data_IF_612259085752
#
_entry.id   IF_612259085752
#
_cell.length_a   1.000
_cell.length_b   1.000
_cell.length_c   1.000
_cell.angle_alpha   90.00
_cell.angle_beta   90.00
_cell.angle_gamma   90.00
#
_symmetry.space_group_name_H-M   'P 1'
#
loop_
_entity.id
_entity.type
_entity.pdbx_description
1 polymer ?
#
# COMPACT_ATOMS: atom_id res chain seq x y z
N UNK A 1 -29.18 -9.43 -15.50
CA UNK A 1 -28.31 -8.15 -15.67
C UNK A 1 -28.13 -7.52 -17.11
N UNK A 2 -28.56 -6.52 -17.58
CA UNK A 2 -28.13 -6.06 -18.62
C UNK A 2 -26.50 -6.13 -18.69
N UNK A 3 -26.27 -6.59 -20.09
CA UNK A 3 -24.34 -6.35 -20.21
C UNK A 3 -24.05 -4.92 -20.57
N UNK A 4 -23.57 -4.68 -19.58
CA UNK A 4 -22.93 -2.74 -19.39
C UNK A 4 -22.92 -2.01 -20.36
N UNK A 5 -22.06 -2.76 -21.31
CA UNK A 5 -22.39 -1.71 -22.75
C UNK A 5 -23.55 -1.63 -23.36
N UNK A 6 -24.84 -2.32 -23.66
CA UNK A 6 -26.10 -2.76 -24.12
C UNK A 6 -26.42 -1.04 -22.75
N UNK A 7 -26.47 -0.92 -22.03
CA UNK A 7 -27.23 0.09 -21.06
C UNK A 7 -26.77 1.41 -21.35
N UNK A 8 -25.46 1.06 -21.56
CA UNK A 8 -24.15 2.60 -21.92
C UNK A 8 -24.97 3.38 -23.39
N UNK A 9 -25.16 1.93 -23.99
CA UNK A 9 -25.76 2.93 -25.78
C UNK A 9 -27.04 3.24 -25.24
N UNK A 10 -27.73 3.02 -24.72
CA UNK A 10 -29.57 3.06 -24.06
C UNK A 10 -29.50 4.10 -23.83
N UNK A 11 -28.29 4.90 -23.19
CA UNK A 11 -28.42 6.13 -22.31
C UNK A 11 -28.21 7.08 -23.63
N UNK A 12 -27.83 6.48 -24.37
CA UNK A 12 -27.56 7.75 -26.11
C UNK A 12 -28.55 8.49 -26.51
N UNK A 13 -30.07 7.48 -26.08
CA UNK A 13 -30.77 7.55 -26.86
C UNK A 13 -31.87 8.73 -25.91
N UNK A 14 -31.41 8.78 -24.60
CA UNK A 14 -32.28 9.22 -23.87
C UNK A 14 -31.27 10.78 -23.22
N UNK A 15 -30.36 11.31 -24.50
CA UNK A 15 -29.06 12.17 -24.10
C UNK A 15 -30.22 13.42 -25.10
N UNK A 16 -29.63 14.54 -24.55
CA UNK A 16 -29.37 15.98 -25.46
C UNK A 16 -28.87 15.54 -26.60
N UNK A 17 -28.27 14.87 -27.10
CA UNK A 17 -27.36 14.61 -28.50
C UNK A 17 -28.37 15.10 -29.83
N UNK A 18 -27.71 15.80 -30.67
CA UNK A 18 -28.24 15.55 -32.18
C UNK A 18 -28.52 14.15 -32.90
N UNK A 19 -29.18 13.60 -33.20
CA UNK A 19 -29.76 12.20 -33.52
C UNK A 19 -28.54 12.21 -34.69
N UNK A 20 -27.96 12.90 -35.23
CA UNK A 20 -26.35 12.86 -36.04
C UNK A 20 -25.11 12.16 -35.19
N UNK A 21 -25.41 12.47 -34.42
CA UNK A 21 -24.15 12.38 -33.42
C UNK A 21 -24.11 11.39 -32.48
N UNK A 22 -25.24 10.97 -32.30
CA UNK A 22 -25.40 9.34 -32.04
C UNK A 22 -24.68 8.17 -31.89
N UNK A 23 -24.60 8.34 -33.49
CA UNK A 23 -23.57 7.01 -34.29
C UNK A 23 -22.18 7.32 -33.99
N UNK A 24 -22.09 8.44 -34.21
CA UNK A 24 -20.31 8.79 -33.70
C UNK A 24 -20.37 8.42 -32.03
N UNK A 25 -21.11 8.75 -31.04
CA UNK A 25 -21.22 8.94 -29.41
C UNK A 25 -21.30 7.12 -29.42
N UNK A 26 -21.56 6.20 -30.12
CA UNK A 26 -21.91 4.84 -30.18
C UNK A 26 -20.60 3.99 -30.51
N UNK A 27 -20.08 4.51 -31.70
CA UNK A 27 -18.45 4.93 -31.97
C UNK A 27 -17.47 4.36 -31.14
N UNK A 28 -17.27 5.85 -30.84
CA UNK A 28 -16.40 6.03 -29.12
C UNK A 28 -16.86 5.26 -28.13
N UNK A 29 -17.88 5.43 -27.43
CA UNK A 29 -17.92 4.46 -26.56
C UNK A 29 -17.76 3.14 -26.55
N UNK A 30 -17.87 2.33 -28.09
CA UNK A 30 -17.49 1.08 -28.23
C UNK A 30 -15.69 1.19 -28.09
N UNK A 31 -15.27 2.10 -28.82
CA UNK A 31 -13.61 2.30 -28.91
C UNK A 31 -13.50 2.11 -27.70
N UNK A 32 -13.86 3.03 -26.80
CA UNK A 32 -13.25 3.67 -25.16
C UNK A 32 -13.58 2.45 -24.01
N UNK A 33 -14.62 2.03 -24.02
CA UNK A 33 -15.24 1.35 -23.07
C UNK A 33 -15.90 -0.14 -23.64
N UNK A 34 -15.11 -0.77 -24.71
CA UNK A 34 -15.72 -2.32 -25.26
C UNK A 34 -16.27 -2.94 -24.29
N UNK A 35 -16.09 -2.95 -23.10
CA UNK A 35 -17.12 -3.83 -21.99
C UNK A 35 -18.24 -3.26 -21.44
N UNK A 36 -18.20 -1.61 -21.59
CA UNK A 36 -19.18 -1.02 -20.99
C UNK A 36 -18.41 -0.46 -20.10
N UNK A 37 -19.37 0.40 -18.76
CA UNK A 37 -18.48 1.42 -18.13
C UNK A 37 -19.57 0.85 -16.67
N UNK A 38 -18.40 0.10 -15.61
CA UNK A 38 -18.81 -0.53 -14.38
C UNK A 38 -19.70 0.54 -13.88
N UNK A 39 -20.54 -0.43 -12.64
CA UNK A 39 -21.45 0.82 -11.91
C UNK A 39 -20.38 0.81 -10.58
N UNK A 40 -19.58 2.16 -10.81
CA UNK A 40 -18.04 2.77 -9.68
C UNK A 40 -18.59 3.27 -8.33
N UNK A 41 -20.12 3.75 -8.28
CA UNK A 41 -20.89 4.58 -7.51
C UNK A 41 -20.28 5.81 -7.50
N UNK A 42 -21.07 6.66 -6.26
CA UNK A 42 -21.17 8.09 -6.33
C UNK A 42 -19.81 9.07 -5.68
N UNK A 43 -19.50 8.17 -4.62
CA UNK A 43 -18.04 8.55 -3.95
C UNK A 43 -16.78 8.34 -4.80
N UNK A 44 -16.74 7.52 -5.48
CA UNK A 44 -16.02 6.52 -5.87
C UNK A 44 -15.38 7.78 -7.03
N UNK A 45 -16.75 8.05 -8.03
CA UNK A 45 -16.25 9.42 -8.63
C UNK A 45 -16.57 10.68 -8.28
N UNK A 46 -16.86 11.00 -7.17
CA UNK A 46 -16.48 12.38 -6.56
C UNK A 46 -15.04 12.12 -6.18
N UNK A 47 -14.64 11.57 -5.85
CA UNK A 47 -12.98 11.52 -5.60
C UNK A 47 -12.28 11.45 -6.68
N UNK A 48 -12.56 10.42 -7.27
CA UNK A 48 -11.68 10.42 -8.77
C UNK A 48 -11.57 11.98 -9.41
N UNK A 49 -12.87 12.60 -9.40
CA UNK A 49 -12.51 13.87 -10.20
C UNK A 49 -11.93 14.56 -9.68
N UNK A 50 -12.32 14.90 -8.33
CA UNK A 50 -11.28 15.49 -6.73
C UNK A 50 -9.58 15.38 -7.02
N UNK A 51 -9.22 14.28 -7.35
CA UNK A 51 -7.98 14.00 -7.65
C UNK A 51 -7.39 13.94 -9.29
N UNK A 52 -8.28 14.12 -9.66
CA UNK A 52 -7.62 14.72 -11.47
C UNK A 52 -7.72 16.20 -11.74
N UNK A 53 -8.46 17.11 -10.52
CA UNK A 53 -8.16 18.75 -11.25
C UNK A 53 -6.78 19.42 -10.92
N UNK A 54 -5.77 18.43 -10.53
CA UNK A 54 -4.34 19.06 -11.28
C UNK A 54 -4.41 19.52 -12.15
N UNK A 55 -4.91 18.65 -13.76
CA UNK A 55 -4.76 19.07 -14.87
C UNK A 55 -5.87 19.81 -15.63
N UNK A 56 -5.69 21.10 -15.40
CA UNK A 56 -6.02 21.98 -16.23
C UNK A 56 -7.97 22.07 -16.09
N UNK A 57 -8.21 22.59 -17.53
CA UNK A 57 -9.34 22.66 -18.62
C UNK A 57 -10.39 21.40 -18.62
N UNK A 58 -9.14 19.92 -18.91
CA UNK A 58 -9.48 19.00 -19.45
C UNK A 58 -9.30 18.16 -19.10
N UNK A 59 -10.17 17.04 -18.46
CA UNK A 59 -9.91 16.12 -17.48
C UNK A 59 -10.09 14.47 -18.79
N UNK A 60 -8.75 13.85 -18.80
CA UNK A 60 -9.03 12.51 -19.01
C UNK A 60 -9.13 11.33 -17.91
N UNK A 61 -10.90 11.12 -18.11
CA UNK A 61 -11.49 10.31 -17.14
C UNK A 61 -10.60 8.67 -17.40
N UNK A 62 -9.85 8.28 -16.80
CA UNK A 62 -9.73 6.74 -17.10
C UNK A 62 -10.71 6.37 -15.68
N UNK A 63 -11.48 5.59 -16.43
CA UNK A 63 -12.82 4.56 -15.67
C UNK A 63 -12.13 3.47 -14.73
N UNK A 64 -11.04 2.77 -14.94
CA UNK A 64 -9.89 2.09 -14.33
C UNK A 64 -9.52 2.88 -12.85
N UNK A 65 -8.72 4.35 -12.78
CA UNK A 65 -8.88 4.76 -11.40
C UNK A 65 -9.92 5.07 -10.85
N UNK A 66 -11.78 5.29 -11.46
CA UNK A 66 -12.87 5.58 -10.67
C UNK A 66 -12.69 3.75 -9.66
N UNK A 67 -12.31 2.86 -10.81
CA UNK A 67 -13.07 1.73 -10.30
C UNK A 67 -12.22 1.01 -8.86
N UNK A 68 -10.77 1.76 -8.97
CA UNK A 68 -9.77 1.92 -8.01
C UNK A 68 -10.44 2.42 -6.60
N UNK A 69 -10.98 3.55 -7.00
CA UNK A 69 -11.63 4.24 -5.91
C UNK A 69 -12.58 3.12 -5.23
N UNK A 70 -13.86 3.10 -6.26
CA UNK A 70 -14.70 2.21 -5.26
C UNK A 70 -14.05 0.77 -4.20
N UNK A 71 -13.18 0.30 -4.94
CA UNK A 71 -12.29 -0.74 -3.75
C UNK A 71 -11.30 0.34 -2.54
N UNK A 72 -10.89 1.40 -2.79
CA UNK A 72 -10.92 1.91 -1.67
C UNK A 72 -11.91 2.26 -0.89
N UNK A 73 -13.53 2.71 -1.12
CA UNK A 73 -14.08 2.46 -0.09
C UNK A 73 -14.17 1.18 0.42
N UNK A 74 -14.73 0.11 -0.62
CA UNK A 74 -14.52 -0.75 0.10
C UNK A 74 -13.24 -1.12 1.42
N UNK A 75 -12.23 -0.54 1.12
CA UNK A 75 -10.94 -0.90 2.22
C UNK A 75 -11.26 0.36 3.46
N UNK A 76 -12.06 1.25 3.47
CA UNK A 76 -12.56 2.12 4.27
C UNK A 76 -13.60 1.20 5.37
N UNK A 77 -14.63 0.63 4.70
CA UNK A 77 -16.16 -0.36 5.13
C UNK A 77 -15.16 -1.44 5.89
N UNK A 78 -14.05 -1.93 5.56
CA UNK A 78 -13.53 -3.25 6.29
C UNK A 78 -12.47 -2.86 7.27
N UNK A 79 -11.83 -1.40 6.76
CA UNK A 79 -10.95 -0.88 8.08
C UNK A 79 -12.28 -0.56 9.01
N UNK A 80 -13.02 -0.18 9.03
CA UNK A 80 -13.70 0.58 10.16
C UNK A 80 -14.42 -1.21 10.96
N UNK A 81 -14.95 -1.79 9.81
CA UNK A 81 -15.21 -3.17 10.51
C UNK A 81 -14.41 -3.88 11.55
N UNK A 82 -13.24 -3.98 10.84
CA UNK A 82 -12.30 -4.60 11.55
C UNK A 82 -12.00 -3.57 12.76
N UNK A 83 -12.19 -2.28 12.87
CA UNK A 83 -11.80 -1.30 14.36
C UNK A 83 -12.71 -2.09 15.30
N UNK A 84 -14.21 -1.82 14.76
CA UNK A 84 -15.35 -1.50 15.47
C UNK A 84 -15.39 -3.13 16.28
N UNK A 85 -14.71 -4.06 15.99
CA UNK A 85 -14.53 -5.17 16.52
C UNK A 85 -13.53 -5.69 17.58
N UNK A 86 -12.74 -4.62 17.77
CA UNK A 86 -11.77 -4.56 18.74
C UNK A 86 -12.01 -3.99 19.91
N UNK A 87 -12.44 -2.40 19.08
CA UNK A 87 -13.12 -1.65 19.96
C UNK A 87 -14.43 -1.89 21.13
N UNK A 88 -15.17 -2.62 20.48
CA UNK A 88 -15.71 -3.64 21.62
C UNK A 88 -17.26 -2.78 21.66
N UNK A 89 -18.30 -3.13 21.99
CA UNK A 89 -19.50 -2.73 22.69
C UNK A 89 -19.41 -1.90 23.60
N UNK A 90 -18.57 -1.82 24.35
CA UNK A 90 -18.44 -0.77 25.71
C UNK A 90 -17.63 -0.27 25.66
N UNK A 91 -16.69 0.21 24.56
CA UNK A 91 -15.69 1.14 24.12
C UNK A 91 -16.67 2.77 24.15
N UNK A 92 -16.58 3.57 25.19
CA UNK A 92 -16.98 4.74 25.18
C UNK A 92 -15.47 5.74 24.74
N UNK A 93 -15.64 6.33 23.76
CA UNK A 93 -14.73 7.12 23.50
C UNK A 93 -14.50 8.49 24.37
N UNK A 94 -13.45 8.89 25.07
CA UNK A 94 -13.06 10.00 25.62
C UNK A 94 -13.47 11.04 25.16
N UNK A 95 -13.87 11.80 26.13
CA UNK A 95 -14.54 13.50 26.28
C UNK A 95 -14.04 14.32 24.82
N UNK A 96 -12.87 14.80 24.79
CA UNK A 96 -11.74 14.59 23.82
C UNK A 96 -10.59 13.99 23.59
N UNK A 97 -9.74 13.50 22.80
CA UNK A 97 -8.59 13.01 22.55
C UNK A 97 -7.52 14.15 23.24
N UNK A 98 -6.88 13.65 24.27
CA UNK A 98 -5.38 13.29 24.47
C UNK A 98 -4.78 12.49 24.91
N UNK A 99 -3.61 12.63 24.73
CA UNK A 99 -2.33 11.44 24.95
C UNK A 99 -2.66 11.14 26.66
N UNK A 100 -2.16 10.01 26.75
CA UNK A 100 -2.14 9.55 28.01
C UNK A 100 -0.78 8.88 28.54
N UNK A 101 -0.10 9.41 28.06
CA UNK A 101 1.81 9.39 28.20
C UNK A 101 2.44 7.84 27.78
N UNK A 102 1.24 6.83 27.46
CA UNK A 102 1.45 5.56 27.46
C UNK A 102 1.67 4.64 25.46
N UNK A 103 1.30 5.93 25.14
CA UNK A 103 1.21 5.67 23.67
C UNK A 103 2.51 4.90 23.06
N UNK A 104 2.12 3.98 22.15
CA UNK A 104 3.69 3.22 21.53
C UNK A 104 4.12 4.01 20.60
N UNK A 105 4.86 3.65 19.99
CA UNK A 105 5.73 4.05 18.97
C UNK A 105 4.97 4.14 17.70
N UNK A 106 4.33 3.17 17.50
CA UNK A 106 3.26 3.13 16.50
C UNK A 106 2.09 3.72 16.67
N UNK A 107 1.90 4.12 17.72
CA UNK A 107 0.40 5.40 18.00
C UNK A 107 0.82 6.71 17.74
N UNK A 108 2.56 6.92 18.33
CA UNK A 108 2.62 8.27 18.04
C UNK A 108 2.82 8.26 16.40
N UNK A 109 3.33 7.51 15.90
CA UNK A 109 3.79 7.57 14.36
C UNK A 109 2.70 7.81 13.78
N UNK A 110 0.96 6.84 13.83
CA UNK A 110 0.15 7.51 13.27
C UNK A 110 -0.15 8.43 12.97
N UNK A 111 -0.55 9.34 14.87
CA UNK A 111 -0.70 10.03 15.22
C UNK A 111 0.02 11.71 13.95
N UNK A 112 1.40 11.42 13.99
CA UNK A 112 1.51 11.96 12.85
C UNK A 112 1.89 12.40 11.69
N UNK A 113 1.41 10.87 10.96
CA UNK A 113 0.93 10.88 9.96
C UNK A 113 -0.52 11.64 9.53
N UNK A 114 -2.12 11.46 10.88
CA UNK A 114 -2.96 12.03 10.91
C UNK A 114 -2.89 13.38 10.72
N UNK A 115 -2.20 14.15 11.85
CA UNK A 115 -1.32 15.43 11.41
C UNK A 115 -0.83 15.63 10.42
N UNK A 116 -0.10 15.15 9.52
CA UNK A 116 0.31 15.63 7.75
C UNK A 116 -1.31 15.37 7.08
N UNK A 117 -1.45 14.47 7.25
CA UNK A 117 -3.32 14.50 6.33
C UNK A 117 -4.59 15.66 7.01
N UNK A 118 -4.35 16.00 7.84
CA UNK A 118 -4.92 17.23 8.47
C UNK A 118 -4.34 18.71 7.70
N UNK A 119 -3.02 18.86 7.96
CA UNK A 119 -2.83 19.88 7.45
C UNK A 119 -2.90 20.22 5.95
N UNK A 120 -2.60 19.13 5.34
CA UNK A 120 -2.39 19.10 3.70
C UNK A 120 -3.67 18.91 3.17
N UNK A 121 -4.58 18.49 4.00
CA UNK A 121 -6.22 18.45 2.97
C UNK A 121 -6.38 20.32 3.55
N UNK A 122 -6.36 20.59 4.97
CA UNK A 122 -6.82 22.11 5.50
C UNK A 122 -5.94 23.16 4.18
N UNK A 123 -4.79 23.25 4.11
CA UNK A 123 -4.12 23.57 2.95
C UNK A 123 -4.52 23.70 0.98
N UNK A 124 -5.32 22.60 0.98
CA UNK A 124 -5.59 21.85 -0.16
C UNK A 124 -6.90 22.96 -0.55
N UNK A 125 -8.08 22.72 0.90
CA UNK A 125 -8.86 23.10 0.65
C UNK A 125 -8.99 24.79 0.73
N UNK A 126 -8.22 25.66 1.11
CA UNK A 126 -8.03 26.98 1.22
C UNK A 126 -7.34 27.10 -0.43
N UNK A 127 -6.23 26.29 -1.02
CA UNK A 127 -5.84 26.81 -1.92
C UNK A 127 -6.59 26.15 -3.29
N UNK A 128 -7.47 25.45 -3.24
CA UNK A 128 -8.62 24.85 -4.04
C UNK A 128 -7.77 23.37 -4.64
N UNK A 129 -6.67 23.43 -4.37
CA UNK A 129 -5.72 22.22 -4.50
C UNK A 129 -6.30 21.08 -3.97
N UNK A 130 -6.99 20.36 -4.40
CA UNK A 130 -7.93 18.90 -4.39
C UNK A 130 -7.76 17.64 -4.55
N UNK A 131 -6.21 18.17 -5.79
CA UNK A 131 -5.65 16.64 -5.63
C UNK A 131 -4.85 16.34 -4.42
N UNK A 132 -4.00 16.98 -3.76
CA UNK A 132 -3.14 17.17 -2.53
C UNK A 132 -4.33 17.04 -1.51
N UNK A 133 -5.11 17.58 -0.91
CA UNK A 133 -6.28 16.95 -0.26
C UNK A 133 -6.79 15.12 -0.13
N UNK A 134 -7.01 15.04 -1.71
CA UNK A 134 -7.60 13.75 -2.13
C UNK A 134 -6.41 12.42 -1.81
N UNK A 135 -4.71 12.86 -2.10
CA UNK A 135 -4.07 11.69 -2.26
C UNK A 135 -3.44 11.93 -0.56
N UNK A 136 -3.50 12.99 0.03
CA UNK A 136 -3.54 12.81 1.57
C UNK A 136 -4.50 12.18 2.33
N UNK A 137 -5.57 12.16 1.93
CA UNK A 137 -6.65 10.94 2.41
C UNK A 137 -6.20 9.76 1.88
N UNK A 138 -6.14 9.50 0.84
CA UNK A 138 -5.59 8.44 0.43
C UNK A 138 -4.94 7.39 1.03
N UNK A 139 -3.58 8.51 0.82
CA UNK A 139 -2.55 7.81 2.05
C UNK A 139 -2.14 7.52 3.02
N UNK A 140 -3.01 8.25 3.86
CA UNK A 140 -3.26 7.99 5.06
C UNK A 140 -4.70 6.95 5.68
N UNK A 141 -5.35 6.70 5.30
CA UNK A 141 -6.09 5.60 5.18
C UNK A 141 -5.59 4.38 4.28
N UNK A 142 -4.63 4.03 3.42
CA UNK A 142 -4.42 3.06 2.75
C UNK A 142 -2.92 2.87 3.01
N UNK A 143 -2.30 3.28 3.25
CA UNK A 143 -0.98 3.08 3.51
C UNK A 143 -0.40 3.02 5.12
N UNK A 144 -0.88 4.59 5.48
CA UNK A 144 -0.61 4.52 7.07
C UNK A 144 -1.72 3.97 7.90
N UNK A 145 -2.83 3.75 7.88
CA UNK A 145 -3.73 3.08 8.44
C UNK A 145 -3.90 1.71 8.07
N UNK A 146 -4.14 1.65 7.18
CA UNK A 146 -4.69 0.43 7.12
C UNK A 146 -3.35 -0.85 6.72
N UNK A 147 -2.27 -0.28 6.59
CA UNK A 147 -1.53 -1.36 5.72
C UNK A 147 -0.38 -1.18 6.99
N UNK A 148 -0.02 -0.71 7.43
CA UNK A 148 1.12 -0.51 9.11
C UNK A 148 -0.18 -0.80 10.14
N UNK A 149 -0.61 0.70 10.66
CA UNK A 149 -1.32 1.16 11.86
C UNK A 149 -1.91 -0.34 12.37
N UNK A 150 -3.16 -0.49 11.62
CA UNK A 150 -3.93 -1.87 12.13
C UNK A 150 -3.82 -3.17 12.01
N UNK A 151 -2.03 -3.69 10.94
CA UNK A 151 -1.47 -4.60 11.32
C UNK A 151 -0.20 -4.60 12.55
N UNK A 152 -0.15 -3.41 12.68
CA UNK A 152 0.64 -3.02 14.25
C UNK A 152 0.08 -3.27 15.44
N UNK A 153 -1.65 -2.92 15.25
CA UNK A 153 -1.98 -3.01 16.72
C UNK A 153 -2.76 -4.54 17.11
N UNK A 154 -2.37 -5.56 15.94
CA UNK A 154 -3.50 -6.98 16.11
C UNK A 154 -2.36 -7.53 17.30
N UNK A 155 -0.71 -7.95 17.59
CA UNK A 155 0.13 -7.90 18.78
C UNK A 155 -0.47 -7.29 20.06
N UNK A 156 -0.87 -5.93 19.66
CA UNK A 156 -1.54 -5.03 20.96
C UNK A 156 -2.67 -5.80 21.58
N UNK A 157 -3.80 -5.97 20.66
CA UNK A 157 -5.19 -6.49 21.19
C UNK A 157 -4.79 -8.33 21.50
N UNK A 158 -3.36 -9.11 21.80
CA UNK A 158 -3.45 -10.04 22.21
C UNK A 158 -2.35 -10.03 23.22
N UNK A 159 -1.96 -8.82 23.62
CA UNK A 159 -1.07 -8.79 24.46
C UNK A 159 -1.58 -8.98 25.88
N UNK A 160 -3.18 -8.89 26.39
CA UNK A 160 -3.59 -9.00 28.02
C UNK A 160 -3.11 -7.24 28.79
N UNK A 161 -2.15 -6.71 28.28
CA UNK A 161 -1.99 -5.71 28.66
C UNK A 161 -3.10 -4.75 28.33
N UNK A 162 -4.14 -4.19 29.47
CA UNK A 162 -5.70 -3.39 28.96
C UNK A 162 -4.80 -2.31 29.22
N UNK A 163 -3.71 -1.78 30.18
CA UNK A 163 -3.42 0.05 29.24
C UNK A 163 -3.03 -0.04 28.25
N UNK A 164 -2.31 -1.03 27.60
CA UNK A 164 -2.05 -0.58 26.17
C UNK A 164 -2.85 -0.61 25.19
N UNK A 165 -4.21 -2.18 25.21
CA UNK A 165 -4.95 -2.13 24.82
C UNK A 165 -6.05 -0.55 24.90
N UNK A 166 -5.80 -0.49 25.93
CA UNK A 166 -7.12 1.16 26.10
C UNK A 166 -6.49 2.32 25.16
N UNK A 167 -5.26 2.65 25.09
CA UNK A 167 -4.71 4.00 24.71
C UNK A 167 -4.59 3.57 23.26
N UNK A 168 -4.29 2.32 22.52
CA UNK A 168 -4.43 2.16 21.63
C UNK A 168 -6.01 1.90 20.64
N UNK A 169 -7.05 1.29 21.18
CA UNK A 169 -8.20 1.84 21.04
C UNK A 169 -8.94 3.08 20.94
N UNK A 170 -8.25 3.73 22.11
CA UNK A 170 -8.60 5.66 21.59
C UNK A 170 -7.32 6.14 20.66
N UNK A 171 -6.09 5.59 20.47
CA UNK A 171 -6.01 6.22 19.57
C UNK A 171 -6.13 5.82 17.99
N UNK A 172 -6.86 4.27 17.48
CA UNK A 172 -7.34 3.82 16.58
C UNK A 172 -8.61 4.76 16.57
N UNK A 173 -9.70 4.87 17.48
CA UNK A 173 -10.91 5.34 17.64
C UNK A 173 -10.54 6.68 16.83
N UNK A 174 -9.80 7.91 17.26
CA UNK A 174 -9.74 9.12 16.66
C UNK A 174 -8.92 9.07 15.73
N UNK A 175 -8.00 8.05 14.71
CA UNK A 175 -7.83 7.79 13.65
C UNK A 175 -8.71 8.09 12.75
N UNK A 176 -10.07 7.01 12.97
CA UNK A 176 -11.20 6.90 12.40
C UNK A 176 -11.87 7.98 12.34
N UNK A 177 -11.96 8.71 13.33
CA UNK A 177 -13.27 9.34 13.45
C UNK A 177 -12.69 11.15 12.44
N UNK A 178 -11.47 10.98 12.48
CA UNK A 178 -10.81 12.26 12.21
C UNK A 178 -10.53 12.06 10.49
N UNK A 179 -9.94 11.14 10.23
CA UNK A 179 -9.95 10.30 8.75
C UNK A 179 -11.50 10.48 8.33
N UNK A 180 -12.69 9.65 8.72
CA UNK A 180 -13.87 9.83 7.98
C UNK A 180 -14.24 11.40 7.68
N UNK A 181 -13.73 12.27 9.11
CA UNK A 181 -14.43 13.60 8.59
C UNK A 181 -13.74 14.39 7.52
N UNK A 182 -12.35 14.42 7.77
CA UNK A 182 -11.13 14.31 6.14
C UNK A 182 -11.84 14.01 5.01
N UNK A 183 -12.05 12.65 4.85
CA UNK A 183 -12.95 12.55 3.64
C UNK A 183 -14.32 12.61 3.20
N UNK A 184 -15.12 13.39 4.12
CA UNK A 184 -16.14 13.92 4.00
C UNK A 184 -16.39 14.68 2.74
N UNK A 185 -15.79 15.65 2.44
CA UNK A 185 -16.08 16.71 1.17
C UNK A 185 -16.19 15.54 0.23
N UNK A 186 -15.51 14.87 0.02
CA UNK A 186 -14.78 13.93 -1.51
C UNK A 186 -15.81 12.81 -1.17
N UNK A 187 -16.30 12.26 -0.44
CA UNK A 187 -16.98 11.06 -0.25
C UNK A 187 -18.19 10.98 0.89
N UNK A 188 -19.09 11.36 0.51
CA UNK A 188 -20.03 11.81 1.91
C UNK A 188 -20.98 10.77 2.09
N UNK A 189 -21.41 10.07 1.31
CA UNK A 189 -22.42 8.86 1.78
C UNK A 189 -21.71 7.46 2.50
N UNK A 190 -20.37 7.11 1.99
CA UNK A 190 -19.01 6.02 2.48
C UNK A 190 -19.28 6.69 3.97
N UNK A 191 -18.82 7.87 3.99
CA UNK A 191 -18.50 8.65 5.37
C UNK A 191 -19.43 8.60 6.43
N UNK A 192 -20.45 9.06 6.04
CA UNK A 192 -21.55 9.29 6.74
C UNK A 192 -22.03 7.88 7.49
N UNK A 193 -22.86 7.10 6.50
CA UNK A 193 -22.88 5.66 6.66
C UNK A 193 -21.48 4.85 7.81
N UNK A 194 -20.56 5.62 7.86
CA UNK A 194 -19.41 4.15 8.79
C UNK A 194 -19.34 5.46 9.79
N UNK A 195 -19.41 6.86 9.80
CA UNK A 195 -19.90 7.75 10.75
C UNK A 195 -20.80 7.22 11.64
N UNK A 196 -21.66 6.69 11.64
CA UNK A 196 -23.11 6.64 12.17
C UNK A 196 -22.64 5.03 12.79
N UNK A 197 -22.03 4.53 12.65
CA UNK A 197 -21.53 3.05 13.46
C UNK A 197 -20.48 3.19 14.53
N UNK A 198 -19.30 4.70 14.51
CA UNK A 198 -18.43 4.79 15.63
C UNK A 198 -19.64 5.14 16.79
N UNK A 199 -19.07 4.72 17.71
CA UNK A 199 -19.48 5.03 19.15
C UNK A 199 -19.40 6.91 19.48
N UNK A 200 -19.78 7.50 19.70
CA UNK A 200 -20.25 8.84 20.02
C UNK A 200 -19.11 9.43 21.14
N UNK A 201 -18.30 10.53 21.13
CA UNK A 201 -17.94 11.28 22.08
C UNK A 201 -19.31 12.18 22.76
N UNK A 202 -19.49 11.64 23.96
CA UNK A 202 -20.64 12.29 24.56
C UNK A 202 -21.05 13.63 25.09
N UNK A 203 -19.76 14.80 24.73
CA UNK A 203 -20.09 16.42 25.08
C UNK A 203 -21.03 17.26 24.35
N UNK A 204 -21.33 16.72 23.29
CA UNK A 204 -22.62 16.77 22.05
C UNK A 204 -22.16 16.22 20.49
N UNK A 205 -22.70 15.27 20.63
CA UNK A 205 -22.48 14.20 19.25
C UNK A 205 -23.35 14.75 17.92
N UNK A 206 -22.44 15.56 17.29
CA UNK A 206 -23.15 16.05 15.57
C UNK A 206 -23.86 14.60 15.01
N UNK A 207 -25.20 15.19 14.67
CA UNK A 207 -26.23 14.07 13.92
C UNK A 207 -25.71 13.53 13.03
N UNK A 208 -24.74 14.31 12.09
CA UNK A 208 -24.36 13.55 10.15
C UNK A 208 -23.15 14.40 10.62
N UNK A 209 -22.03 13.21 9.98
CA UNK A 209 -20.89 13.70 9.62
C UNK A 209 -20.37 15.63 8.80
N UNK A 210 -21.43 15.52 8.21
CA UNK A 210 -21.73 17.05 7.63
C UNK A 210 -21.66 18.21 8.10
N UNK A 211 -22.17 17.94 9.00
CA UNK A 211 -22.49 18.87 10.16
C UNK A 211 -21.65 18.90 11.84
N UNK A 212 -20.63 17.73 11.64
CA UNK A 212 -19.58 17.60 12.73
C UNK A 212 -18.11 18.46 12.07
N UNK A 213 -17.65 19.31 13.50
CA UNK A 213 -16.56 20.03 13.12
C UNK A 213 -15.40 19.51 12.35
N UNK A 214 -15.35 20.73 11.13
CA UNK A 214 -14.04 19.55 10.25
C UNK A 214 -12.93 19.46 11.36
N UNK A 215 -11.59 18.80 11.02
CA UNK A 215 -10.76 18.98 11.50
C UNK A 215 -9.18 20.09 11.25
N UNK A 216 -8.94 20.92 12.37
CA UNK A 216 -7.96 21.95 12.46
C UNK A 216 -6.60 21.68 12.37
N UNK A 217 -5.18 22.08 11.38
CA UNK A 217 -4.05 22.01 12.05
C UNK A 217 -4.08 22.15 13.71
N UNK A 218 -4.25 23.31 14.37
CA UNK A 218 -3.93 23.53 15.62
C UNK A 218 -4.35 22.66 16.96
N UNK A 219 -5.26 21.46 16.57
CA UNK A 219 -6.31 20.59 16.97
C UNK A 219 -5.02 19.44 17.16
N UNK A 220 -4.33 19.14 15.96
CA UNK A 220 -3.70 17.56 15.52
C UNK A 220 -2.37 18.18 14.58
N UNK A 221 -1.75 19.23 15.87
CA UNK A 221 -0.61 19.11 15.90
C UNK A 221 0.70 18.46 16.47
N UNK A 222 0.68 16.90 15.93
CA UNK A 222 1.65 15.94 16.67
C UNK A 222 2.65 15.83 15.44
N UNK A 223 3.51 16.13 14.87
CA UNK A 223 4.04 15.69 13.73
C UNK A 223 5.44 15.58 14.56
N UNK A 224 5.72 14.26 14.33
CA UNK A 224 7.18 14.07 14.83
C UNK A 224 8.09 13.48 13.48
N UNK A 225 8.48 14.22 12.84
CA UNK A 225 9.44 13.96 11.83
C UNK A 225 10.76 12.34 11.91
N UNK A 226 11.57 12.86 13.41
CA UNK A 226 12.40 11.58 13.69
C UNK A 226 11.61 10.63 13.81
N UNK A 227 10.92 9.96 14.32
CA UNK A 227 9.79 8.88 13.99
C UNK A 227 9.54 8.50 13.21
N UNK A 228 8.96 9.64 12.06
CA UNK A 228 8.62 8.77 10.84
C UNK A 228 9.31 8.41 10.00
N UNK A 229 10.58 8.75 10.08
CA UNK A 229 12.16 8.56 9.05
C UNK A 229 12.44 7.03 10.03
N UNK A 230 12.26 6.89 10.85
CA UNK A 230 12.51 5.53 11.86
C UNK A 230 11.55 4.42 11.59
N UNK A 231 10.13 4.50 11.34
CA UNK A 231 9.03 3.87 11.00
C UNK A 231 8.98 3.58 9.27
N UNK A 232 9.73 4.57 8.69
CA UNK A 232 10.12 4.62 7.18
C UNK A 232 10.97 3.16 6.82
N UNK A 233 12.28 3.61 7.37
CA UNK A 233 13.57 2.83 7.49
C UNK A 233 12.83 1.47 8.30
N UNK A 234 12.21 0.99 9.30
CA UNK A 234 11.37 -0.15 9.55
C UNK A 234 10.89 -0.53 8.40
N UNK A 235 10.17 -0.11 7.55
CA UNK A 235 8.99 -0.54 6.75
C UNK A 235 10.19 -1.02 5.29
N UNK A 236 10.37 -0.43 4.97
CA UNK A 236 11.67 -0.53 4.28
C UNK A 236 12.47 -2.21 4.17
N UNK A 237 12.54 -2.46 5.52
CA UNK A 237 13.01 -3.46 6.13
C UNK A 237 12.51 -5.01 5.76
N UNK A 238 10.60 -4.11 6.52
CA UNK A 238 9.46 -4.98 6.17
C UNK A 238 9.47 -5.29 4.72
N UNK A 239 9.58 -4.41 3.54
CA UNK A 239 9.44 -4.85 2.72
C UNK A 239 10.68 -5.20 1.52
N UNK A 240 12.00 -5.02 1.94
CA UNK A 240 12.89 -6.13 1.16
C UNK A 240 13.10 -7.79 2.03
N UNK A 241 12.31 -7.82 3.28
CA UNK A 241 12.46 -9.57 3.75
C UNK A 241 10.98 -9.66 3.22
N UNK A 242 9.80 -9.06 3.02
CA UNK A 242 8.80 -9.74 1.98
C UNK A 242 9.11 -9.79 0.44
N UNK A 243 9.91 -9.23 -0.01
CA UNK A 243 10.20 -9.24 -1.31
C UNK A 243 10.86 -10.61 -1.34
N UNK A 244 11.92 -10.68 -0.48
CA UNK A 244 13.41 -11.85 -0.83
C UNK A 244 12.59 -13.26 -0.32
N UNK A 245 11.71 -13.34 0.69
CA UNK A 245 10.75 -14.38 0.90
C UNK A 245 10.15 -14.77 -0.28
N UNK A 246 9.24 -13.88 -0.77
CA UNK A 246 8.87 -14.23 -2.36
C UNK A 246 9.47 -14.49 -3.50
N UNK A 247 10.82 -14.42 -3.28
CA UNK A 247 12.25 -14.80 -4.47
C UNK A 247 12.09 -15.73 -4.06
N UNK A 248 12.24 -16.53 -2.82
CA UNK A 248 12.40 -17.78 -2.73
C UNK A 248 11.32 -18.61 -2.58
N UNK A 249 9.71 -18.00 -3.33
CA UNK A 249 8.52 -18.29 -3.00
C UNK A 249 8.25 -19.37 -1.82
N UNK A 250 8.37 -18.46 -0.66
CA UNK A 250 7.93 -18.68 0.58
C UNK A 250 6.71 -18.43 1.33
N UNK A 251 5.64 -19.19 1.82
CA UNK A 251 4.68 -18.41 1.92
C UNK A 251 4.39 -18.03 3.30
N UNK A 252 3.83 -16.97 3.33
CA UNK A 252 3.91 -16.03 4.40
C UNK A 252 3.54 -16.02 5.64
N UNK A 253 2.53 -17.44 5.74
CA UNK A 253 2.60 -18.29 7.15
C UNK A 253 3.57 -19.00 7.39
N UNK A 254 5.11 -18.97 6.98
CA UNK A 254 6.10 -19.61 7.30
C UNK A 254 6.97 -18.75 8.35
N UNK A 255 7.19 -19.72 9.43
CA UNK A 255 7.93 -18.73 10.60
C UNK A 255 9.69 -19.15 10.31
N UNK A 256 9.95 -17.54 9.80
CA UNK A 256 11.37 -17.89 9.46
C UNK A 256 11.91 -16.65 10.42
N UNK A 257 13.31 -17.55 10.67
CA UNK A 257 14.12 -16.26 11.78
C UNK A 257 14.82 -15.18 10.92
N UNK A 258 14.78 -14.10 11.37
CA UNK A 258 15.69 -13.11 10.67
C UNK A 258 16.73 -12.48 11.52
N UNK A 259 17.83 -11.94 10.86
CA UNK A 259 19.38 -11.35 11.55
C UNK A 259 19.09 -10.13 10.87
N UNK A 260 19.45 -9.33 11.68
CA UNK A 260 19.47 -7.67 11.34
C UNK A 260 20.47 -7.19 12.03
N UNK A 261 21.74 -7.14 11.08
CA UNK A 261 23.10 -6.92 10.87
C UNK A 261 22.99 -4.82 10.59
N UNK A 262 23.46 -4.55 11.58
CA UNK A 262 23.95 -2.89 11.57
C UNK A 262 24.93 -2.46 12.05
N UNK A 263 25.73 -1.61 11.38
CA UNK A 263 27.01 -1.18 11.98
C UNK A 263 27.25 -0.13 13.12
N UNK A 264 26.08 0.65 12.97
CA UNK A 264 25.78 1.91 13.64
C UNK A 264 24.77 1.90 15.10
N UNK A 265 25.14 2.05 15.91
CA UNK A 265 24.10 2.07 17.42
C UNK A 265 22.88 3.12 17.14
N UNK A 266 23.00 3.98 16.44
CA UNK A 266 22.02 4.52 16.14
C UNK A 266 20.95 3.82 15.46
N UNK A 267 20.60 3.14 14.73
CA UNK A 267 20.41 1.96 13.92
C UNK A 267 20.01 0.73 14.45
N UNK A 268 20.65 0.24 15.65
CA UNK A 268 20.40 -0.60 16.37
C UNK A 268 19.48 0.46 17.51
N UNK A 269 19.40 0.81 18.09
CA UNK A 269 18.48 1.44 19.04
C UNK A 269 16.79 1.74 18.22
N UNK A 270 16.93 2.18 17.14
CA UNK A 270 15.85 2.88 16.46
C UNK A 270 15.34 1.54 16.25
N UNK A 271 15.62 0.50 15.82
CA UNK A 271 15.13 -0.91 15.25
C UNK A 271 14.68 -1.18 16.41
N UNK A 272 15.21 -1.38 17.83
CA UNK A 272 15.06 -1.95 19.21
C UNK A 272 13.48 -1.59 19.41
N UNK A 273 13.18 -0.39 19.04
CA UNK A 273 11.75 0.23 19.90
C UNK A 273 11.20 0.28 18.86
N UNK A 274 10.91 -0.57 17.61
CA UNK A 274 10.03 -0.76 16.75
C UNK A 274 10.27 -2.63 16.38
N UNK A 275 10.75 -3.47 16.95
CA UNK A 275 11.47 -4.87 17.03
C UNK A 275 9.72 -5.17 16.20
N UNK A 276 8.89 -5.34 17.51
CA UNK A 276 7.77 -6.22 17.56
C UNK A 276 6.88 -5.64 15.63
N UNK A 277 6.76 -4.93 15.73
CA UNK A 277 6.21 -4.01 14.67
C UNK A 277 7.21 -4.81 13.58
N UNK A 278 8.43 -5.20 13.33
CA UNK A 278 8.96 -5.44 12.13
C UNK A 278 8.57 -6.76 12.22
N UNK A 279 8.94 -7.93 13.51
CA UNK A 279 8.54 -8.75 13.86
C UNK A 279 6.85 -9.23 13.20
N UNK A 280 5.87 -8.78 13.50
CA UNK A 280 4.72 -8.81 12.99
C UNK A 280 4.34 -8.68 11.57
N UNK A 281 4.88 -7.21 11.07
CA UNK A 281 4.61 -7.31 9.71
C UNK A 281 5.50 -8.21 8.55
N UNK A 282 6.53 -8.40 9.27
CA UNK A 282 7.46 -9.58 8.19
C UNK A 282 6.85 -11.30 8.24
N UNK A 283 6.14 -11.51 9.64
CA UNK A 283 5.22 -12.50 9.77
C UNK A 283 6.47 -13.88 9.99
N UNK A 284 7.87 -13.68 10.59
CA UNK A 284 8.93 -13.91 11.21
C UNK A 284 8.66 -14.43 12.58
N UNK A 285 9.26 -15.66 12.92
CA UNK A 285 9.42 -16.37 13.91
C UNK A 285 9.96 -15.52 14.91
N UNK A 286 11.79 -15.40 14.86
CA UNK A 286 11.96 -13.80 15.34
C UNK A 286 12.84 -13.12 14.41
N UNK A 287 13.15 -11.87 15.17
CA UNK A 287 13.95 -10.96 14.51
C UNK A 287 15.10 -10.95 15.76
N UNK A 288 16.23 -10.80 15.17
CA UNK A 288 17.18 -10.56 16.14
C UNK A 288 17.87 -9.73 15.53
N UNK A 289 18.56 -8.36 16.02
CA UNK A 289 19.75 -7.12 15.86
C UNK A 289 21.07 -8.16 16.22
N UNK A 290 21.93 -8.62 15.38
CA UNK A 290 23.14 -9.42 15.28
C UNK A 290 24.32 -9.16 14.65
N UNK A 291 25.58 -9.61 15.80
CA UNK A 291 26.74 -9.27 15.45
C UNK A 291 27.36 -10.22 13.98
N UNK A 292 27.75 -9.84 12.56
CA UNK A 292 28.47 -10.79 11.98
C UNK A 292 28.66 -12.38 12.50
N UNK A 293 29.42 -12.37 13.71
CA UNK A 293 29.83 -14.06 13.99
C UNK A 293 28.33 -14.85 14.81
N UNK A 294 27.29 -13.91 15.10
CA UNK A 294 26.02 -14.33 15.60
C UNK A 294 25.09 -15.29 14.46
N UNK A 295 25.34 -14.61 13.14
CA UNK A 295 24.78 -15.05 12.27
C UNK A 295 24.48 -16.10 11.44
N UNK A 296 23.59 -17.16 11.61
CA UNK A 296 23.65 -18.83 11.39
C UNK A 296 24.20 -18.58 9.48
N UNK A 297 24.76 -20.16 9.17
CA UNK A 297 24.95 -20.42 7.88
C UNK A 297 23.96 -19.92 7.53
N UNK A 298 23.32 -20.42 5.93
CA UNK A 298 22.11 -20.48 5.29
C UNK A 298 21.29 -19.69 5.30
N UNK A 299 21.31 -18.65 5.42
CA UNK A 299 20.66 -17.37 5.00
C UNK A 299 20.87 -16.99 3.96
N UNK A 300 19.63 -16.58 2.84
CA UNK A 300 19.58 -15.32 2.60
C UNK A 300 19.86 -14.01 2.46
N UNK A 301 20.71 -13.21 1.93
CA UNK A 301 20.97 -11.96 2.34
C UNK A 301 20.33 -10.39 1.48
N UNK A 302 19.85 -9.70 1.92
CA UNK A 302 19.11 -8.41 1.30
C UNK A 302 19.50 -6.82 2.08
N UNK A 303 20.12 -6.16 1.52
CA UNK A 303 20.69 -4.92 1.70
C UNK A 303 19.68 -4.05 2.03
N UNK A 304 19.79 -3.42 3.34
CA UNK A 304 18.38 -2.52 3.49
C UNK A 304 19.46 -0.50 3.15
N UNK A 305 20.40 -0.71 3.48
CA UNK A 305 21.14 0.82 3.47
C UNK A 305 23.31 0.10 3.59
N UNK A 306 23.38 1.36 3.40
CA UNK A 306 24.88 1.11 3.64
C UNK A 306 25.56 0.30 4.72
N UNK A 307 24.54 0.56 5.91
CA UNK A 307 24.94 0.32 7.16
C UNK A 307 24.53 -0.75 7.91
N UNK A 308 23.30 -1.18 6.94
CA UNK A 308 22.30 -2.38 7.39
C UNK A 308 21.75 -3.62 6.48
N UNK A 309 22.31 -4.85 6.80
CA UNK A 309 21.77 -6.15 6.18
C UNK A 309 20.72 -7.11 6.63
N UNK A 310 19.79 -7.37 5.86
CA UNK A 310 18.51 -8.27 6.73
C UNK A 310 18.62 -9.73 5.94
N UNK A 311 19.22 -10.53 6.73
CA UNK A 311 19.56 -12.09 7.10
C UNK A 311 18.10 -13.19 7.12
N UNK A 312 18.04 -13.90 5.81
CA UNK A 312 16.67 -14.78 6.18
C UNK A 312 17.40 -16.10 6.30
N UNK A 313 17.00 -16.55 7.39
CA UNK A 313 17.75 -18.10 7.57
C UNK A 313 16.64 -19.14 6.47
N UNK A 314 16.85 -19.52 5.81
CA UNK A 314 16.46 -21.07 4.88
C UNK A 314 16.59 -22.13 5.25
N UNK A 315 17.66 -22.35 5.38
CA UNK A 315 18.55 -23.62 5.92
C UNK A 315 17.00 -24.38 7.12
N UNK A 316 16.42 -25.65 6.23
CA UNK A 316 15.26 -26.19 6.78
C UNK A 316 13.98 -25.81 6.53
N UNK A 317 13.70 -24.73 5.65
CA UNK A 317 12.49 -24.06 5.08
C UNK A 317 12.82 -24.67 4.17
N UNK A 318 13.87 -24.90 3.44
CA UNK A 318 13.20 -24.78 1.75
C UNK A 318 14.40 -26.36 1.25
N UNK A 319 13.14 -26.86 0.36
CA UNK A 319 14.54 -28.18 -0.25
C UNK A 319 14.92 -27.15 -1.60
N UNK A 320 16.43 -26.98 -1.23
CA UNK A 320 17.49 -26.07 -1.83
C UNK A 320 17.94 -26.95 -2.88
N UNK A 321 18.48 -28.63 -3.27
CA UNK A 321 18.44 -29.17 -4.38
C UNK A 321 16.76 -29.06 -5.54
N UNK A 322 15.98 -29.18 -5.09
CA UNK A 322 14.73 -28.59 -6.30
C UNK A 322 14.70 -27.30 -5.90
N UNK A 323 14.79 -26.59 -5.47
CA UNK A 323 15.01 -24.96 -5.31
C UNK A 323 16.05 -24.37 -6.74
N UNK A 324 17.26 -25.34 -6.77
CA UNK A 324 18.47 -24.92 -7.54
C UNK A 324 18.06 -25.48 -9.32
N UNK A 325 17.05 -26.90 -8.95
CA UNK A 325 16.70 -27.25 -9.93
C UNK A 325 15.51 -26.61 -11.09
N UNK A 326 14.26 -25.85 -9.67
CA UNK A 326 13.66 -25.08 -10.57
C UNK A 326 14.41 -23.55 -10.98
N UNK A 327 15.43 -23.07 -10.48
CA UNK A 327 16.15 -21.99 -10.95
C UNK A 327 17.06 -22.57 -12.10
N UNK A 328 17.83 -23.21 -12.51
CA UNK A 328 18.39 -24.01 -13.41
C UNK A 328 17.32 -23.76 -14.83
N UNK A 329 16.10 -24.61 -14.23
CA UNK A 329 15.00 -24.57 -15.39
C UNK A 329 14.51 -23.29 -16.16
N UNK A 330 14.45 -21.96 -14.56
CA UNK A 330 14.07 -20.74 -15.22
C UNK A 330 15.15 -20.27 -16.28
N UNK A 331 16.51 -20.35 -15.89
CA UNK A 331 17.71 -20.06 -16.28
C UNK A 331 17.74 -20.77 -17.56
N UNK A 332 17.28 -21.17 -17.79
CA UNK A 332 17.76 -22.38 -19.36
C UNK A 332 16.63 -21.54 -20.32
N UNK A 333 15.08 -21.28 -19.77
CA UNK A 333 14.19 -20.72 -20.50
C UNK A 333 14.37 -19.12 -20.83
N UNK A 334 15.10 -18.75 -20.07
CA UNK A 334 15.10 -16.93 -20.54
C UNK A 334 16.66 -17.28 -20.95
N UNK A 335 17.58 -17.87 -21.27
CA UNK A 335 18.96 -17.78 -21.84
C UNK A 335 18.63 -17.75 -23.21
N UNK A 336 17.24 -19.24 -23.43
CA UNK A 336 16.91 -19.70 -24.42
C UNK A 336 16.09 -18.27 -25.48
N UNK A 337 15.18 -17.52 -24.27
CA UNK A 337 14.36 -16.16 -24.79
C UNK A 337 15.42 -15.20 -25.62
N UNK A 338 16.44 -14.93 -24.89
CA UNK A 338 17.41 -14.14 -24.80
C UNK A 338 18.35 -14.24 -26.31
N UNK A 339 18.26 -15.67 -26.25
CA UNK A 339 19.18 -15.72 -27.46
C UNK A 339 18.33 -15.55 -28.44
N UNK A 340 17.29 -15.83 -28.82
CA UNK A 340 16.03 -15.85 -29.85
C UNK A 340 15.71 -14.85 -29.80
N UNK A 341 15.66 -13.64 -29.08
CA UNK A 341 16.22 -12.14 -29.76
C UNK A 341 17.56 -11.69 -30.00
N UNK A 342 18.16 -11.95 -29.62
CA UNK A 342 19.68 -11.49 -30.15
C UNK A 342 19.62 -12.14 -31.68
N UNK A 343 19.11 -13.32 -31.78
CA UNK A 343 19.27 -13.64 -33.37
C UNK A 343 18.50 -13.21 -34.00
N UNK A 344 17.14 -12.70 -33.59
CA UNK A 344 16.00 -11.78 -34.24
C UNK A 344 16.92 -10.64 -34.60
N UNK A 345 17.49 -9.67 -33.81
CA UNK A 345 18.12 -8.83 -34.15
C UNK A 345 19.45 -8.87 -35.06
N UNK A 346 19.95 -9.86 -35.40
CA UNK A 346 21.34 -10.41 -36.11
C UNK A 346 20.99 -10.40 -37.72
N UNK A 347 19.58 -10.59 -37.74
CA UNK A 347 19.21 -11.09 -39.42
C UNK A 347 19.53 -9.77 -40.28
N UNK A 348 20.19 -9.96 -41.43
CA UNK A 348 20.69 -9.50 -42.41
C UNK A 348 19.35 -8.27 -42.63
N UNK A 349 19.10 -7.28 -42.86
CA UNK A 349 17.96 -6.46 -43.58
C UNK A 349 17.20 -5.64 -41.79
N UNK A 350 18.12 -6.10 -40.58
CA UNK A 350 16.88 -5.57 -39.49
C UNK A 350 16.89 -4.55 -39.23
N UNK A 351 17.88 -3.82 -39.52
CA UNK A 351 18.07 -2.39 -39.41
C UNK A 351 16.80 -1.03 -40.53
N UNK A 352 16.39 -2.03 -41.11
CA UNK A 352 15.70 -1.12 -42.77
C UNK A 352 14.83 -1.69 -42.76
N UNK A 353 13.93 -3.06 -42.39
CA UNK A 353 13.21 -4.06 -42.11
C UNK A 353 11.98 -3.49 -40.85
N UNK A 354 12.79 -3.58 -39.72
CA UNK A 354 12.04 -3.46 -38.56
C UNK A 354 12.20 -2.04 -38.14
N UNK A 355 10.67 -1.79 -37.83
CA UNK A 355 10.70 -0.35 -37.20
C UNK A 355 10.99 -0.16 -36.04
N UNK A 356 11.62 1.51 -36.20
CA UNK A 356 12.11 1.54 -34.50
C UNK A 356 11.94 1.26 -33.29
N UNK A 357 10.76 1.64 -33.22
CA UNK A 357 9.77 1.27 -32.09
C UNK A 357 9.78 0.09 -31.62
N UNK A 358 9.72 -1.29 -32.75
CA UNK A 358 9.87 -2.67 -32.14
C UNK A 358 11.33 -2.93 -31.75
N UNK A 359 12.53 -2.00 -32.43
CA UNK A 359 14.36 -1.97 -32.16
C UNK A 359 14.41 -1.84 -31.03
N UNK A 360 13.92 -0.69 -30.27
CA UNK A 360 13.99 -0.37 -28.99
C UNK A 360 13.23 -1.34 -27.97
N UNK A 361 12.05 -1.78 -28.07
CA UNK A 361 11.79 -2.55 -27.08
C UNK A 361 12.16 -3.75 -27.09
N UNK A 362 12.94 -4.34 -28.02
CA UNK A 362 13.56 -5.46 -28.17
C UNK A 362 14.90 -5.38 -27.35
N UNK A 363 15.73 -4.41 -27.63
CA UNK A 363 16.95 -3.60 -26.98
C UNK A 363 16.10 -3.76 -25.56
N UNK A 364 15.16 -2.88 -25.17
CA UNK A 364 14.91 -2.92 -23.69
C UNK A 364 14.40 -4.58 -23.13
N UNK A 365 13.95 -5.24 -23.60
CA UNK A 365 13.66 -6.45 -23.67
C UNK A 365 14.59 -7.55 -23.39
N UNK A 366 15.92 -7.64 -23.78
CA UNK A 366 17.28 -8.24 -23.82
C UNK A 366 18.07 -7.67 -22.44
N UNK A 367 17.66 -6.25 -22.56
CA UNK A 367 18.55 -5.32 -21.09
C UNK A 367 18.02 -6.06 -19.74
N UNK A 368 16.57 -5.68 -20.04
CA UNK A 368 15.82 -6.38 -18.91
C UNK A 368 16.08 -8.02 -18.13
N UNK A 369 16.07 -8.52 -19.40
CA UNK A 369 15.79 -10.32 -18.83
C UNK A 369 17.37 -10.50 -18.96
N UNK A 370 18.48 -9.84 -19.21
CA UNK A 370 19.66 -10.39 -19.07
C UNK A 370 20.09 -9.76 -17.41
N UNK A 371 19.56 -8.76 -17.21
CA UNK A 371 19.25 -8.29 -15.77
C UNK A 371 18.78 -9.13 -14.80
N UNK A 372 17.74 -10.18 -15.30
CA UNK A 372 16.97 -10.99 -14.80
C UNK A 372 17.79 -12.08 -14.69
N UNK A 373 18.70 -12.70 -15.93
CA UNK A 373 19.64 -14.20 -15.85
C UNK A 373 20.96 -13.85 -14.70
N UNK A 374 21.01 -13.02 -14.60
CA UNK A 374 22.70 -12.35 -13.58
C UNK A 374 21.76 -12.90 -12.16
N UNK A 375 21.12 -12.22 -12.03
CA UNK A 375 20.26 -12.35 -10.46
C UNK A 375 19.78 -13.71 -10.57
N UNK A 376 19.17 -14.91 -11.06
CA UNK A 376 19.05 -15.96 -11.43
C UNK A 376 20.23 -16.87 -11.11
N UNK A 377 21.63 -16.75 -11.35
CA UNK A 377 22.61 -17.21 -11.60
C UNK A 377 23.62 -17.27 -10.06
N UNK A 378 23.66 -15.71 -9.79
CA UNK A 378 23.30 -15.39 -8.56
C UNK A 378 23.25 -15.87 -7.43
N UNK A 379 21.37 -16.23 -7.62
CA UNK A 379 20.82 -16.84 -6.90
C UNK A 379 21.30 -18.46 -6.43
N UNK A 380 21.66 -18.67 -7.88
CA UNK A 380 21.92 -20.14 -7.70
C UNK A 380 23.30 -20.69 -7.27
N UNK A 381 23.95 -19.62 -7.36
CA UNK A 381 25.45 -19.56 -6.51
C UNK A 381 25.15 -19.70 -4.83
N UNK A 382 24.31 -18.61 -4.36
CA UNK A 382 24.52 -18.45 -3.46
C UNK A 382 23.51 -19.87 -2.57
N UNK A 383 22.47 -20.18 -3.07
CA UNK A 383 21.85 -21.65 -3.14
C UNK A 383 22.94 -23.06 -2.93
N UNK A 384 23.88 -22.88 -3.80
CA UNK A 384 24.73 -24.11 -3.72
C UNK A 384 25.80 -23.83 -2.63
N UNK A 385 25.83 -22.88 -2.40
CA UNK A 385 27.00 -22.61 -1.02
C UNK A 385 26.05 -22.79 0.04
N UNK A 386 24.67 -22.58 0.46
CA UNK A 386 24.47 -22.91 1.27
C UNK A 386 23.95 -24.59 1.85
N UNK A 387 24.28 -25.40 0.50
CA UNK A 387 23.82 -26.52 0.42
C UNK A 387 24.68 -27.60 0.84
N UNK A 388 26.12 -26.82 0.54
CA UNK A 388 27.48 -27.59 1.31
C UNK A 388 27.89 -27.16 2.96
#
# INVERSE_FOLDING_TARGET
>A
MERPHRALHASLLDSNLDPKEIEKAKQGQKADFPSGIPECGTDALRFALCAYTAQGRDINLDINRVEGYRHFCNKLWNATKFALMYLGTDFKPKAAFQLSGHESRMDLWILSRLSFAVETCNAGFETYDFPAATTACYAFWLYDLCDVYLESLKPVFQSGNELSIETSKEMLYTCLDVGLRLLSPFMPFVTEELFQRLPRRQSNPAISITVAQYPIPEKFSFKNEELEKAVSFALNIIHKIRSLRSDYNLAKNEKLEVFLKCDDEETKTQLSGLHETILTLTSSATIKIANSEEIPQGCAITTISESCEAYLLLKGHIDISKEISRLEQKKEKLSSQISKLKQAAEVPDYESKVPAAVRESHSEKITLSEGELNKLIQAIETLKIMDS
#
